data_IF_473870834082
#
_entry.id   IF_473870834082
#
_cell.length_a   1.000
_cell.length_b   1.000
_cell.length_c   1.000
_cell.angle_alpha   90.00
_cell.angle_beta   90.00
_cell.angle_gamma   90.00
#
_symmetry.space_group_name_H-M   'P 1'
#
loop_
_entity.id
_entity.type
_entity.pdbx_description
1 polymer ?
#
# COMPACT_ATOMS: atom_id res chain seq x y z
N UNK A 1 24.02 -17.13 -5.29
CA UNK A 1 24.25 -16.55 -3.98
C UNK A 1 24.06 -15.27 -4.42
N UNK A 2 23.68 -14.14 -3.29
CA UNK A 2 23.49 -12.93 -3.63
C UNK A 2 24.33 -12.21 -2.60
N UNK A 3 25.00 -11.08 -2.93
CA UNK A 3 26.05 -10.66 -2.27
C UNK A 3 25.30 -9.71 -1.18
N UNK A 4 26.01 -9.07 -0.78
CA UNK A 4 25.56 -8.35 0.79
C UNK A 4 24.54 -6.91 -0.07
N UNK A 5 23.66 -6.59 0.95
CA UNK A 5 22.70 -5.88 0.22
C UNK A 5 21.20 -6.28 -0.63
N UNK A 6 20.36 -5.04 -0.64
CA UNK A 6 19.16 -5.35 -0.84
C UNK A 6 19.20 -6.63 -2.12
N UNK A 7 18.18 -7.46 -2.13
CA UNK A 7 17.36 -8.25 -3.27
C UNK A 7 16.21 -8.14 -3.28
N UNK A 8 15.99 -7.49 -4.83
CA UNK A 8 15.14 -6.69 -5.33
C UNK A 8 13.81 -7.77 -6.54
N UNK A 9 12.79 -8.36 -6.66
CA UNK A 9 12.44 -8.83 -7.55
C UNK A 9 11.38 -8.17 -7.94
N UNK A 10 11.23 -7.68 -9.33
CA UNK A 10 10.80 -7.52 -10.18
C UNK A 10 8.77 -8.00 -10.67
N UNK A 11 7.95 -7.96 -11.02
CA UNK A 11 6.50 -8.62 -11.47
C UNK A 11 7.15 -9.82 -12.06
N UNK A 12 6.33 -10.75 -12.35
CA UNK A 12 6.35 -11.62 -13.31
C UNK A 12 5.61 -11.44 -14.38
N UNK A 13 6.08 -11.44 -15.69
CA UNK A 13 5.83 -10.91 -16.63
C UNK A 13 5.15 -12.55 -17.67
N UNK A 14 4.20 -12.42 -18.26
CA UNK A 14 3.78 -13.22 -19.66
C UNK A 14 4.50 -13.54 -19.91
N UNK A 15 5.05 -12.36 -21.17
CA UNK A 15 6.10 -11.82 -21.99
C UNK A 15 7.33 -10.91 -22.06
N UNK A 16 8.16 -12.02 -22.92
CA UNK A 16 9.57 -11.67 -23.03
C UNK A 16 9.82 -10.22 -23.36
N UNK A 17 8.70 -9.30 -24.05
CA UNK A 17 8.33 -8.16 -24.59
C UNK A 17 8.10 -7.37 -23.44
N UNK A 18 7.90 -7.67 -22.15
CA UNK A 18 7.88 -7.06 -20.94
C UNK A 18 8.89 -7.06 -20.05
N UNK A 19 9.30 -8.03 -20.22
CA UNK A 19 10.66 -8.07 -19.27
C UNK A 19 11.43 -6.85 -19.60
N UNK A 20 11.79 -5.78 -20.30
CA UNK A 20 12.20 -4.52 -19.68
C UNK A 20 11.82 -3.71 -18.66
N UNK A 21 10.01 -3.72 -18.65
CA UNK A 21 8.99 -3.20 -17.97
C UNK A 21 9.35 -3.80 -16.13
N UNK A 22 9.77 -5.05 -16.24
CA UNK A 22 9.63 -5.69 -14.69
C UNK A 22 11.18 -5.13 -14.16
N UNK A 23 12.04 -5.48 -15.37
CA UNK A 23 13.68 -5.01 -14.65
C UNK A 23 13.12 -3.03 -14.56
N UNK A 24 12.66 -2.65 -14.98
CA UNK A 24 12.64 -1.07 -14.58
C UNK A 24 12.28 -1.01 -13.47
N UNK A 25 11.24 -1.86 -12.73
CA UNK A 25 10.23 -2.12 -11.72
C UNK A 25 11.08 -2.29 -10.44
N UNK A 26 12.00 -3.60 -11.07
CA UNK A 26 12.90 -4.09 -10.25
C UNK A 26 14.16 -3.04 -9.82
N UNK A 27 14.56 -2.31 -10.59
CA UNK A 27 15.65 -1.45 -10.45
C UNK A 27 14.95 0.11 -9.46
N UNK A 28 13.76 0.22 -10.17
CA UNK A 28 13.12 1.32 -9.15
C UNK A 28 12.83 0.64 -7.37
N UNK A 29 12.41 -0.51 -7.39
CA UNK A 29 12.83 -0.88 -5.99
C UNK A 29 13.71 -1.35 -5.12
N UNK A 30 14.63 -1.66 -6.26
CA UNK A 30 16.54 -1.36 -5.58
C UNK A 30 16.90 -0.19 -4.77
N UNK A 31 16.57 0.83 -5.68
CA UNK A 31 16.92 2.65 -5.22
C UNK A 31 16.22 2.66 -4.15
N UNK A 32 15.23 2.37 -4.24
CA UNK A 32 13.85 2.75 -2.90
C UNK A 32 14.42 1.53 -1.99
N UNK A 33 14.47 0.66 -1.84
CA UNK A 33 15.32 -0.44 -0.23
C UNK A 33 15.68 -0.24 0.68
N UNK A 34 16.65 0.88 0.44
CA UNK A 34 16.87 1.58 1.50
C UNK A 34 16.12 2.40 2.52
N UNK A 35 15.04 2.47 1.99
CA UNK A 35 13.87 3.09 2.82
C UNK A 35 13.14 2.03 3.71
N UNK A 36 13.27 0.63 3.23
CA UNK A 36 13.45 -0.29 4.58
C UNK A 36 14.28 -1.37 4.83
N UNK A 37 15.62 -0.86 5.66
CA UNK A 37 16.32 -1.24 5.87
C UNK A 37 16.06 -2.78 6.63
N UNK A 38 14.88 -3.06 7.07
CA UNK A 38 14.26 -4.67 7.58
C UNK A 38 14.02 -5.12 6.64
N UNK A 39 14.08 -4.84 5.34
CA UNK A 39 13.36 -5.64 4.35
C UNK A 39 13.27 -7.26 4.24
N UNK A 40 12.48 -7.98 4.19
CA UNK A 40 13.03 -9.68 3.00
C UNK A 40 14.12 -9.66 2.29
N UNK A 41 14.48 -10.65 2.30
CA UNK A 41 15.88 -10.97 1.43
C UNK A 41 15.55 -12.24 0.21
N UNK A 42 14.71 -12.30 -0.96
CA UNK A 42 14.34 -11.42 -1.39
C UNK A 42 13.30 -10.50 -0.98
N UNK A 43 13.27 -9.38 -1.44
CA UNK A 43 11.52 -8.42 -1.76
C UNK A 43 11.29 -8.62 -2.87
N UNK A 44 9.60 -8.23 -2.98
CA UNK A 44 9.28 -8.20 -4.05
C UNK A 44 8.82 -6.58 -4.60
N UNK A 45 8.94 -5.77 -5.74
CA UNK A 45 9.01 -4.50 -5.92
C UNK A 45 8.02 -4.27 -5.21
N UNK A 46 6.82 -4.48 -5.61
CA UNK A 46 5.32 -4.70 -5.22
C UNK A 46 5.07 -4.37 -3.64
N UNK A 47 6.01 -4.68 -2.82
CA UNK A 47 5.97 -4.42 -1.20
C UNK A 47 6.84 -3.22 -0.87
N UNK A 48 7.66 -2.84 -2.15
CA UNK A 48 8.22 -1.33 -2.14
C UNK A 48 7.63 -0.11 -2.50
N UNK A 49 6.07 -0.33 -2.68
CA UNK A 49 5.42 0.59 -2.75
C UNK A 49 5.28 2.02 -2.31
N UNK A 50 5.49 2.02 -0.75
CA UNK A 50 5.56 3.35 -0.35
C UNK A 50 7.16 4.12 -0.38
N UNK A 51 8.03 3.07 -0.49
CA UNK A 51 9.34 3.88 -0.52
C UNK A 51 9.08 4.38 -2.31
N UNK A 52 9.13 3.50 -3.11
CA UNK A 52 9.28 3.70 -4.71
C UNK A 52 8.32 4.89 -4.54
N UNK A 53 6.94 5.21 -4.58
CA UNK A 53 6.37 6.55 -3.98
C UNK A 53 7.20 7.67 -3.77
N UNK A 54 7.62 7.64 -2.29
CA UNK A 54 8.68 8.85 -1.90
C UNK A 54 9.91 8.88 -2.55
N UNK A 55 10.71 7.83 -3.42
CA UNK A 55 11.78 8.06 -4.13
C UNK A 55 11.16 8.86 -5.38
N UNK A 56 9.68 8.93 -5.82
CA UNK A 56 9.60 9.73 -6.99
C UNK A 56 8.95 9.11 -8.32
N UNK A 57 8.86 7.68 -7.55
CA UNK A 57 8.15 6.58 -9.04
C UNK A 57 6.76 6.74 -9.05
N UNK A 58 6.59 7.23 -10.45
CA UNK A 58 5.45 7.52 -11.28
C UNK A 58 4.49 6.33 -11.25
N UNK A 59 5.27 5.60 -11.59
CA UNK A 59 4.32 3.79 -11.75
C UNK A 59 4.12 3.15 -10.39
N UNK A 60 4.59 3.56 -9.12
CA UNK A 60 4.17 2.89 -7.88
C UNK A 60 3.02 4.05 -7.39
N UNK A 61 3.15 5.60 -7.88
CA UNK A 61 2.00 6.29 -7.48
C UNK A 61 1.06 5.71 -8.20
N UNK A 62 0.65 5.53 -9.70
CA UNK A 62 0.23 4.96 -10.29
C UNK A 62 -0.91 3.85 -9.60
N UNK A 63 -0.24 2.88 -9.28
CA UNK A 63 -0.79 1.12 -8.72
C UNK A 63 -1.11 1.69 -7.44
N UNK A 64 -0.64 2.20 -6.55
CA UNK A 64 -1.48 2.76 -5.31
C UNK A 64 -3.31 3.46 -5.49
N UNK A 65 -2.88 4.69 -7.06
CA UNK A 65 -3.97 5.11 -7.37
C UNK A 65 -4.99 3.96 -7.88
N UNK A 66 -4.73 3.13 -8.45
CA UNK A 66 -5.48 2.33 -9.85
C UNK A 66 -6.10 1.36 -8.58
N UNK A 67 -5.06 0.51 -8.27
CA UNK A 67 -5.64 -0.66 -7.36
C UNK A 67 -5.86 -0.40 -6.01
N UNK A 68 -5.63 0.68 -5.15
CA UNK A 68 -6.14 0.47 -3.66
C UNK A 68 -7.00 1.76 -3.52
N UNK A 69 -6.71 2.46 -3.91
CA UNK A 69 -7.46 4.19 -3.13
C UNK A 69 -8.85 3.87 -4.45
N UNK A 70 -8.34 3.74 -5.74
CA UNK A 70 -9.49 3.88 -6.57
C UNK A 70 -11.01 2.69 -6.64
N UNK A 71 -10.13 1.77 -5.94
CA UNK A 71 -11.42 0.50 -5.67
C UNK A 71 -12.10 0.94 -4.55
N UNK A 72 -11.75 1.46 -3.21
CA UNK A 72 -12.37 1.68 -2.29
C UNK A 72 -12.91 3.17 -2.26
N UNK A 73 -12.46 3.91 -2.60
CA UNK A 73 -13.36 5.14 -2.97
C UNK A 73 -14.92 4.69 -3.80
N UNK A 74 -14.64 3.59 -4.93
CA UNK A 74 -16.07 3.24 -5.81
C UNK A 74 -16.61 2.50 -4.85
N UNK A 75 -16.31 1.51 -3.82
CA UNK A 75 -17.02 0.80 -2.95
C UNK A 75 -18.29 1.45 -1.94
N UNK A 76 -19.21 0.63 -2.44
CA UNK A 76 -20.28 0.66 -0.82
C UNK A 76 -19.93 1.10 0.41
N UNK A 77 -20.13 2.25 1.19
CA UNK A 77 -20.18 2.13 2.06
C UNK A 77 -18.67 3.07 2.82
N UNK A 78 -18.19 3.91 3.84
CA UNK A 78 -18.02 4.68 4.26
C UNK A 78 -16.18 3.75 4.75
N UNK A 79 -15.78 2.82 3.61
CA UNK A 79 -14.61 2.25 3.17
C UNK A 79 -13.33 3.29 3.77
N UNK A 80 -13.14 4.27 2.85
CA UNK A 80 -12.16 5.38 2.86
C UNK A 80 -12.21 6.28 4.12
N UNK A 81 -13.15 6.61 4.78
CA UNK A 81 -13.43 7.39 5.31
C UNK A 81 -12.73 6.85 7.25
N UNK A 82 -13.51 5.12 7.58
CA UNK A 82 -13.24 4.61 8.33
C UNK A 82 -11.58 4.08 8.39
N UNK A 83 -11.27 3.62 7.03
CA UNK A 83 -9.74 3.23 7.10
C UNK A 83 -9.13 4.81 7.18
N UNK A 84 -9.43 5.79 7.14
CA UNK A 84 -8.45 6.42 7.77
C UNK A 84 -8.55 7.15 8.88
N UNK A 85 -9.78 7.16 9.60
CA UNK A 85 -10.24 7.46 10.80
C UNK A 85 -8.87 6.31 11.55
N UNK A 86 -9.24 4.91 11.41
CA UNK A 86 -8.20 4.27 11.88
C UNK A 86 -6.92 4.27 12.06
N UNK A 87 -6.24 5.06 10.70
CA UNK A 87 -4.68 5.11 10.88
C UNK A 87 -4.24 6.06 11.14
N UNK A 88 -5.44 7.03 11.67
CA UNK A 88 -4.88 8.88 11.70
C UNK A 88 -5.30 8.79 13.56
N UNK A 89 -5.68 7.73 13.98
CA UNK A 89 -6.00 7.65 14.96
C UNK A 89 -5.10 6.56 15.70
N UNK A 90 -3.84 6.37 15.52
CA UNK A 90 -2.76 5.60 16.03
C UNK A 90 -3.14 4.34 15.70
N UNK A 91 -4.11 3.78 15.37
CA UNK A 91 -4.64 2.41 14.99
C UNK A 91 -5.47 1.78 16.21
N UNK A 92 -6.27 2.69 16.43
CA UNK A 92 -6.96 2.24 17.69
C UNK A 92 -8.27 2.11 17.03
N UNK A 93 -8.77 0.63 17.36
CA UNK A 93 -10.67 0.68 16.80
C UNK A 93 -11.26 1.76 17.77
N UNK A 94 -10.62 1.74 18.66
CA UNK A 94 -12.00 2.28 19.74
C UNK A 94 -11.49 3.85 19.47
N UNK A 95 -10.78 4.22 19.30
CA UNK A 95 -10.59 6.08 18.95
C UNK A 95 -11.30 6.36 17.57
N UNK A 96 -11.15 5.32 16.31
CA UNK A 96 -11.32 5.36 14.94
C UNK A 96 -13.04 5.48 15.37
N UNK A 97 -13.58 4.17 16.13
CA UNK A 97 -15.21 4.25 16.61
C UNK A 97 -15.62 5.41 16.95
N UNK A 98 -14.93 6.07 17.93
CA UNK A 98 -15.65 7.49 18.39
C UNK A 98 -15.52 8.25 17.30
N UNK A 99 -14.47 8.41 16.95
CA UNK A 99 -14.72 9.93 15.45
C UNK A 99 -15.42 9.67 14.43
N UNK A 100 -16.09 8.02 14.14
CA UNK A 100 -16.74 7.81 13.31
C UNK A 100 -18.61 8.01 14.06
N UNK A 101 -18.06 7.80 15.13
CA UNK A 101 -19.38 7.90 16.09
C UNK A 101 -20.73 6.37 15.37
N UNK A 102 -19.43 5.31 15.79
CA UNK A 102 -20.45 3.72 15.47
C UNK A 102 -19.56 3.24 16.84
N UNK A 103 -19.81 2.10 16.91
CA UNK A 103 -19.19 0.61 17.51
C UNK A 103 -17.58 0.65 16.77
N UNK A 104 -17.38 0.05 17.63
CA UNK A 104 -16.08 -0.75 17.69
C UNK A 104 -15.95 -1.88 16.30
N UNK A 105 -16.72 -2.70 16.51
CA UNK A 105 -17.02 -4.11 15.74
C UNK A 105 -17.42 -3.39 14.51
N UNK A 106 -17.90 -1.96 13.95
CA UNK A 106 -18.28 -1.92 12.82
C UNK A 106 -17.36 -1.23 12.31
N UNK A 107 -16.00 -0.66 13.35
CA UNK A 107 -14.66 -0.41 12.45
C UNK A 107 -14.03 -1.84 12.10
N UNK A 108 -13.71 -2.74 13.20
CA UNK A 108 -13.17 -3.83 12.58
C UNK A 108 -14.14 -4.47 11.46
N UNK A 109 -15.05 -4.77 11.22
CA UNK A 109 -15.68 -5.35 10.03
C UNK A 109 -15.40 -4.64 8.79
N UNK A 110 -15.44 -2.97 8.59
CA UNK A 110 -15.17 -2.24 7.43
C UNK A 110 -13.93 -2.38 7.26
N UNK A 111 -12.61 -1.92 8.06
CA UNK A 111 -11.08 -2.48 7.85
C UNK A 111 -11.12 -4.09 7.42
N UNK A 112 -11.84 -4.94 7.50
CA UNK A 112 -12.20 -6.34 6.96
C UNK A 112 -12.49 -6.67 5.69
N UNK A 113 -13.00 -5.60 5.32
CA UNK A 113 -13.74 -5.39 3.41
C UNK A 113 -12.84 -4.73 3.57
N UNK A 114 -12.20 -3.95 4.00
CA UNK A 114 -10.80 -2.71 2.98
C UNK A 114 -9.95 -3.91 2.34
N UNK A 115 -9.28 -4.94 3.55
CA UNK A 115 -8.56 -6.05 3.65
C UNK A 115 -9.09 -7.11 2.15
N UNK A 116 -10.08 -7.49 2.17
CA UNK A 116 -10.54 -8.04 1.30
C UNK A 116 -10.69 -8.02 -0.20
N UNK A 117 -11.45 -6.36 -0.22
CA UNK A 117 -10.93 -5.75 -1.49
C UNK A 117 -9.82 -5.49 -1.84
N UNK A 118 -8.68 -5.15 -1.10
CA UNK A 118 -7.15 -4.56 -2.31
C UNK A 118 -6.27 -5.62 -1.91
N UNK A 119 -6.35 -6.14 -0.57
CA UNK A 119 -5.28 -7.44 -0.58
C UNK A 119 -4.62 -6.66 0.34
N UNK A 120 -4.35 -5.78 1.35
CA UNK A 120 -3.58 -4.87 2.35
C UNK A 120 -4.25 -5.10 3.47
N UNK A 121 -3.86 -5.61 4.47
CA UNK A 121 -4.61 -5.60 5.89
C UNK A 121 -4.22 -4.51 6.76
N UNK A 122 -5.16 -3.38 6.85
CA UNK A 122 -5.31 -2.28 7.64
C UNK A 122 -4.37 -2.46 9.13
N UNK A 123 -4.68 -3.71 9.43
CA UNK A 123 -4.17 -4.05 10.94
C UNK A 123 -2.84 -4.56 11.47
N UNK A 124 -2.37 -4.69 10.18
CA UNK A 124 -0.93 -5.36 10.11
C UNK A 124 0.10 -3.84 9.64
N UNK A 125 0.98 -3.72 10.19
CA UNK A 125 2.19 -2.15 10.46
C UNK A 125 2.65 -1.84 9.13
N UNK A 126 3.00 -3.29 8.30
CA UNK A 126 3.57 -2.28 6.88
C UNK A 126 2.72 -2.32 6.18
N UNK A 127 1.49 -3.22 6.24
CA UNK A 127 0.43 -3.14 5.19
C UNK A 127 -0.63 -1.82 5.62
N UNK A 128 -0.32 -1.46 6.86
CA UNK A 128 -1.25 -0.48 6.80
C UNK A 128 -0.26 1.24 6.53
N UNK A 129 1.12 0.98 6.39
CA UNK A 129 1.82 2.11 5.65
C UNK A 129 1.17 1.92 4.41
N UNK A 130 1.23 1.14 3.91
CA UNK A 130 1.08 0.65 2.21
C UNK A 130 -0.33 1.76 1.67
N UNK A 131 -1.26 1.15 3.40
CA UNK A 131 -2.61 1.75 2.62
C UNK A 131 -2.62 3.28 3.12
N UNK A 132 -1.95 3.71 4.21
CA UNK A 132 -1.77 5.30 4.19
C UNK A 132 -0.93 5.90 3.25
N UNK A 133 -0.34 5.18 2.67
CA UNK A 133 0.50 6.55 1.60
C UNK A 133 -0.42 6.24 0.03
N UNK A 134 -0.86 5.29 0.01
CA UNK A 134 -2.49 5.11 -0.95
C UNK A 134 -3.39 6.00 -0.89
N UNK A 135 -3.71 5.95 0.63
CA UNK A 135 -4.77 7.55 0.78
C UNK A 135 -4.34 8.67 0.65
N UNK A 136 -3.22 9.35 1.24
CA UNK A 136 -2.17 10.45 0.71
C UNK A 136 -2.36 10.50 -0.79
N UNK A 137 -1.64 9.67 -1.53
CA UNK A 137 -1.27 9.66 -2.95
C UNK A 137 -3.28 9.68 -3.78
N UNK A 138 -3.78 8.80 -3.33
CA UNK A 138 -5.19 9.30 -4.18
C UNK A 138 -5.91 10.57 -3.78
N UNK A 139 -5.94 11.22 -2.35
CA UNK A 139 -6.50 12.29 -2.37
C UNK A 139 -5.52 13.42 -2.67
N UNK A 140 -4.00 13.17 -3.21
CA UNK A 140 -3.86 14.32 -4.21
C UNK A 140 -3.83 14.30 -5.71
N UNK A 141 -4.66 13.27 -6.01
CA UNK A 141 -5.15 13.03 -7.43
C UNK A 141 -6.22 13.94 -7.51
N UNK A 142 -7.30 13.84 -6.39
CA UNK A 142 -8.76 14.46 -6.66
C UNK A 142 -8.48 15.66 -6.29
N UNK A 143 -7.42 16.61 -6.40
CA UNK A 143 -7.20 17.54 -6.28
C UNK A 143 -6.62 18.60 -7.99
#
# INVERSE_FOLDING_TARGET
RFGPGPVVIGPEVGDVMLAGRSARIALAGLSAAKGWPDAPRPVAASDLLPERVLAGDADARRTLQQEVFAPLAAATGPLVGTLAAYLESGRSLEAAARTLFVHPNTVRYRLRRVSQLVGWDPMDAREGFVLQIALVTGRLSEG
#
